data_IF_511272476992
#
_entry.id   IF_511272476992
#
_cell.length_a   1.000
_cell.length_b   1.000
_cell.length_c   1.000
_cell.angle_alpha   90.00
_cell.angle_beta   90.00
_cell.angle_gamma   90.00
#
_symmetry.space_group_name_H-M   'P 1'
#
loop_
_entity.id
_entity.type
_entity.pdbx_description
1 polymer ?
#
# COMPACT_ATOMS: atom_id res chain seq x y z
N UNK A 1 -14.08 -13.75 24.53
CA UNK A 1 -14.85 -12.59 24.97
C UNK A 1 -14.16 -11.17 24.21
N UNK A 2 -14.37 -11.13 23.54
CA UNK A 2 -14.14 -9.31 22.51
C UNK A 2 -14.71 -8.61 22.74
N UNK A 3 -14.14 -7.27 23.11
CA UNK A 3 -14.71 -6.39 23.76
C UNK A 3 -15.44 -5.18 22.48
N UNK A 4 -16.62 -5.03 22.65
CA UNK A 4 -17.27 -3.96 22.44
C UNK A 4 -17.69 -3.63 21.25
N UNK A 5 -18.68 -4.17 20.17
CA UNK A 5 -19.09 -3.91 19.54
C UNK A 5 -19.61 -2.79 19.11
N UNK A 6 -19.05 -1.76 18.18
CA UNK A 6 -19.35 -0.08 17.79
C UNK A 6 -20.74 0.14 17.83
N UNK A 7 -21.54 0.45 18.15
CA UNK A 7 -23.19 0.79 17.97
C UNK A 7 -23.05 1.61 16.72
N UNK A 8 -22.81 1.66 15.50
CA UNK A 8 -23.20 2.05 14.43
C UNK A 8 -24.49 2.65 14.15
N UNK A 9 -25.13 3.05 15.20
CA UNK A 9 -26.67 3.51 15.21
C UNK A 9 -26.45 5.23 14.68
N UNK A 10 -27.66 5.61 13.80
CA UNK A 10 -27.63 6.73 13.34
C UNK A 10 -29.12 7.21 13.95
N UNK A 11 -29.19 7.46 15.26
CA UNK A 11 -31.06 7.53 15.77
C UNK A 11 -31.61 9.00 15.36
N UNK A 12 -32.82 9.05 14.74
CA UNK A 12 -33.42 10.52 14.76
C UNK A 12 -35.08 10.06 15.24
N UNK A 13 -36.08 10.75 15.81
CA UNK A 13 -37.03 11.29 16.18
C UNK A 13 -37.63 12.49 15.90
N UNK A 14 -38.75 12.31 15.13
CA UNK A 14 -39.93 13.31 14.94
C UNK A 14 -41.20 13.24 15.82
N UNK A 15 -41.32 14.52 16.04
CA UNK A 15 -42.63 14.94 16.69
C UNK A 15 -43.19 15.78 15.84
N UNK A 16 -44.49 15.07 15.92
CA UNK A 16 -45.59 15.84 14.61
C UNK A 16 -45.45 16.40 13.28
N UNK A 17 -46.41 16.64 12.52
CA UNK A 17 -47.20 16.98 11.56
C UNK A 17 -46.02 18.11 11.14
N UNK A 18 -44.66 17.99 10.46
CA UNK A 18 -43.71 18.45 9.12
C UNK A 18 -42.79 17.25 9.30
N UNK A 19 -42.87 16.05 9.41
CA UNK A 19 -41.69 15.35 9.61
C UNK A 19 -41.10 14.61 8.74
N UNK A 20 -40.51 16.30 7.57
CA UNK A 20 -39.60 15.81 6.41
C UNK A 20 -38.27 15.78 7.29
N UNK A 21 -37.01 14.87 6.78
CA UNK A 21 -35.73 14.23 7.02
C UNK A 21 -35.22 14.35 5.83
N UNK A 22 -35.02 15.59 5.50
CA UNK A 22 -34.51 15.81 4.08
C UNK A 22 -32.47 15.22 4.39
N UNK A 23 -31.92 14.48 3.51
CA UNK A 23 -31.00 14.35 3.65
C UNK A 23 -30.01 14.01 2.32
N UNK A 24 -29.29 14.82 1.99
CA UNK A 24 -28.42 14.99 0.71
C UNK A 24 -26.60 14.43 1.37
N UNK A 25 -26.36 13.42 1.44
CA UNK A 25 -25.35 13.09 1.49
C UNK A 25 -23.90 13.14 0.42
N UNK A 26 -23.51 14.02 -0.12
CA UNK A 26 -22.73 14.77 -0.84
C UNK A 26 -21.70 13.76 -1.64
N UNK A 27 -21.18 12.65 -0.85
CA UNK A 27 -19.94 12.01 -0.24
C UNK A 27 -20.22 10.36 0.50
N UNK A 28 -20.18 9.59 -0.68
CA UNK A 28 -19.55 7.75 0.48
C UNK A 28 -18.32 8.03 0.65
N UNK A 29 -17.60 7.82 1.68
CA UNK A 29 -16.33 7.24 1.79
C UNK A 29 -16.25 5.73 2.50
N UNK A 30 -15.81 5.07 1.26
CA UNK A 30 -15.61 3.61 1.69
C UNK A 30 -14.27 3.38 2.36
N UNK A 31 -14.86 3.07 3.78
CA UNK A 31 -13.73 2.84 4.91
C UNK A 31 -13.88 0.94 4.74
N UNK A 32 -12.53 0.75 4.64
CA UNK A 32 -11.72 -0.51 4.31
C UNK A 32 -11.84 -1.13 5.59
N UNK A 33 -12.46 -2.05 6.39
CA UNK A 33 -12.29 -2.73 7.39
C UNK A 33 -11.18 -3.36 7.41
N UNK A 34 -9.89 -3.30 7.08
CA UNK A 34 -8.85 -4.16 7.05
C UNK A 34 -7.51 -3.49 7.85
N UNK A 35 -6.49 -4.79 8.16
CA UNK A 35 -5.58 -4.58 9.09
C UNK A 35 -4.48 -3.24 8.37
N UNK A 36 -3.69 -2.45 8.70
CA UNK A 36 -2.73 -1.66 7.61
C UNK A 36 -1.86 -2.39 7.47
N UNK A 37 -1.17 -2.11 6.69
CA UNK A 37 0.34 -2.69 6.24
C UNK A 37 1.68 -2.12 6.32
N UNK A 38 2.32 -2.98 7.57
CA UNK A 38 3.45 -2.38 8.49
C UNK A 38 4.38 -2.82 7.97
N UNK A 39 4.73 -2.96 6.47
CA UNK A 39 5.92 -3.64 6.20
C UNK A 39 6.86 -2.53 5.18
N UNK A 40 7.83 -2.86 4.58
CA UNK A 40 8.37 -2.03 3.73
C UNK A 40 7.49 -1.25 2.75
N UNK A 41 7.81 -0.06 2.72
CA UNK A 41 7.30 0.49 1.21
C UNK A 41 8.15 0.83 0.22
N UNK A 42 9.75 1.03 0.50
CA UNK A 42 10.75 0.90 -0.16
C UNK A 42 11.25 -0.44 0.12
N UNK A 43 11.36 -0.56 -1.70
CA UNK A 43 11.72 -2.25 -1.95
C UNK A 43 13.47 -1.66 -3.20
N UNK A 44 14.37 -2.43 -2.83
CA UNK A 44 15.36 -2.42 -4.39
C UNK A 44 15.36 -3.74 -4.71
N UNK A 45 14.79 -3.67 -5.84
CA UNK A 45 15.30 -5.21 -6.51
C UNK A 45 16.60 -6.01 -6.47
N UNK A 46 16.10 -7.46 -6.36
CA UNK A 46 17.02 -8.05 -6.72
C UNK A 46 17.06 -9.24 -7.97
N UNK A 47 18.10 -9.95 -8.28
CA UNK A 47 18.04 -10.78 -9.09
C UNK A 47 16.81 -12.11 -8.83
N UNK A 48 16.52 -12.44 -7.18
CA UNK A 48 15.79 -13.38 -6.75
C UNK A 48 14.53 -12.85 -6.85
N UNK A 49 14.04 -11.63 -7.43
CA UNK A 49 12.78 -10.90 -7.00
C UNK A 49 12.22 -10.54 -5.47
N UNK A 50 11.58 -9.88 -4.81
CA UNK A 50 11.01 -9.83 -3.35
C UNK A 50 9.24 -9.28 -4.03
N UNK A 51 9.00 -10.09 -2.59
CA UNK A 51 7.24 -10.03 -2.76
C UNK A 51 6.79 -9.10 -1.63
N UNK A 52 6.15 -8.14 -1.55
CA UNK A 52 5.39 -7.45 -0.20
C UNK A 52 4.02 -8.07 -0.34
N UNK A 53 4.20 -8.31 1.04
CA UNK A 53 2.86 -9.19 1.78
C UNK A 53 1.71 -8.22 1.99
N UNK A 54 0.94 -7.68 0.63
CA UNK A 54 0.29 -6.36 1.52
C UNK A 54 -1.09 -7.01 0.90
N UNK A 55 -1.88 -8.29 0.41
CA UNK A 55 -3.06 -9.00 0.31
C UNK A 55 -3.67 -8.69 1.22
N UNK A 56 -4.92 -8.06 0.73
CA UNK A 56 -5.71 -7.59 2.18
C UNK A 56 -5.57 -7.09 3.08
N UNK A 57 -4.95 -5.89 2.91
CA UNK A 57 -3.90 -4.71 3.69
C UNK A 57 -4.35 -3.57 3.38
N UNK A 58 -4.68 -2.32 4.34
CA UNK A 58 -4.45 -1.08 3.23
C UNK A 58 -2.96 -0.37 4.07
N UNK A 59 -2.50 -0.38 2.19
CA UNK A 59 -1.45 0.80 2.47
C UNK A 59 -1.83 2.56 2.49
N UNK A 60 -0.69 3.18 3.46
CA UNK A 60 -1.71 4.33 3.74
C UNK A 60 -0.31 5.67 3.34
N UNK A 61 0.63 4.72 2.66
CA UNK A 61 1.64 5.42 2.39
C UNK A 61 2.27 5.23 0.52
N UNK A 62 2.67 5.81 -0.16
CA UNK A 62 3.27 5.77 -1.34
C UNK A 62 4.34 4.46 -1.29
N UNK A 63 4.39 3.64 -2.27
CA UNK A 63 5.46 2.75 -2.27
C UNK A 63 6.78 3.39 -3.33
N UNK A 64 7.74 3.24 -3.25
CA UNK A 64 9.33 3.47 -3.94
C UNK A 64 9.83 1.89 -4.13
N UNK A 65 9.76 1.92 -5.30
CA UNK A 65 10.41 1.64 -6.02
C UNK A 65 12.10 1.75 -6.80
N UNK A 66 13.02 1.33 -6.12
CA UNK A 66 14.40 1.84 -6.25
C UNK A 66 14.95 1.18 -7.63
N UNK A 67 15.87 1.49 -8.25
CA UNK A 67 16.57 1.05 -9.53
C UNK A 67 17.12 -0.62 -9.05
N UNK A 68 17.66 -1.12 -9.37
CA UNK A 68 18.05 -2.63 -9.38
C UNK A 68 19.51 -2.16 -9.23
N UNK A 69 20.86 -2.50 -8.46
CA UNK A 69 21.95 -2.51 -8.92
C UNK A 69 22.18 -2.70 -10.33
N UNK A 70 23.20 -1.38 -10.58
CA UNK A 70 23.54 -1.85 -12.48
C UNK A 70 25.21 -1.36 -11.88
N UNK A 71 26.04 -2.11 -12.89
CA UNK A 71 27.54 -1.61 -13.08
C UNK A 71 27.84 -2.29 -14.07
N UNK A 72 29.03 -1.35 -14.06
CA UNK A 72 29.27 -1.20 -15.91
C UNK A 72 31.16 -1.63 -15.80
N UNK A 73 32.24 -2.16 -16.10
CA UNK A 73 33.29 -2.73 -16.04
C UNK A 73 33.93 -2.88 -16.76
N UNK A 74 35.21 -2.31 -17.77
CA UNK A 74 36.02 -2.39 -18.53
C UNK A 74 36.09 -4.18 -18.30
N UNK A 75 36.14 -4.19 -19.21
CA UNK A 75 36.43 -6.36 -19.93
C UNK A 75 37.90 -6.17 -20.81
N UNK A 76 38.83 -7.20 -20.14
CA UNK A 76 40.26 -7.60 -21.27
C UNK A 76 40.25 -7.45 -22.40
N UNK A 77 38.98 -7.36 -23.67
CA UNK A 77 38.83 -7.36 -24.91
C UNK A 77 38.40 -6.24 -25.23
N UNK A 78 38.79 -5.39 -24.67
CA UNK A 78 38.45 -3.76 -24.67
C UNK A 78 36.96 -3.35 -24.83
N UNK A 79 35.93 -4.06 -24.87
CA UNK A 79 34.58 -4.16 -24.54
C UNK A 79 34.16 -3.36 -22.97
N UNK A 80 32.42 -3.28 -23.07
CA UNK A 80 31.74 -3.04 -21.76
C UNK A 80 31.16 -4.25 -21.39
N UNK A 81 31.40 -4.45 -19.75
CA UNK A 81 30.65 -5.96 -19.21
C UNK A 81 29.60 -5.16 -18.31
N UNK A 82 28.22 -5.35 -19.01
CA UNK A 82 27.30 -5.35 -17.78
C UNK A 82 27.01 -6.33 -16.46
N UNK A 83 26.79 -5.61 -15.12
CA UNK A 83 26.49 -6.73 -14.02
C UNK A 83 25.17 -6.01 -13.59
N UNK A 84 24.02 -6.51 -13.56
CA UNK A 84 22.39 -6.44 -13.08
C UNK A 84 22.15 -6.94 -11.93
N UNK A 85 21.70 -6.27 -10.72
CA UNK A 85 21.57 -7.01 -9.23
C UNK A 85 22.29 -7.91 -8.47
N UNK A 86 23.90 -8.05 -9.14
CA UNK A 86 25.04 -8.55 -8.27
C UNK A 86 26.43 -7.88 -8.85
N UNK A 87 26.85 -7.67 -7.98
CA UNK A 87 28.71 -6.98 -8.66
C UNK A 87 29.14 -8.60 -8.78
N UNK A 88 29.96 -9.00 -9.94
CA UNK A 88 30.94 -9.51 -9.74
C UNK A 88 32.28 -9.11 -9.29
N UNK A 89 33.02 -9.46 -8.77
CA UNK A 89 34.41 -9.33 -8.51
C UNK A 89 35.38 -10.34 -9.46
N UNK A 90 35.74 -9.79 -10.12
CA UNK A 90 36.71 -10.91 -11.13
C UNK A 90 37.89 -11.14 -10.77
#
# INVERSE_FOLDING_TARGET
>A
MMPNGYDKSFKTQFDEMDCCFDTEFSQSVTVYQAAQYTGAYTVTPSVEGETLKTKNLIMTDDVTVNAIPYYQVENPSSGDTVYIGSEVIL
#
